data_IF_595565015237
#
_entry.id   IF_595565015237
#
_cell.length_a   1.000
_cell.length_b   1.000
_cell.length_c   1.000
_cell.angle_alpha   90.00
_cell.angle_beta   90.00
_cell.angle_gamma   90.00
#
_symmetry.space_group_name_H-M   'P 1'
#
loop_
_entity.id
_entity.type
_entity.pdbx_description
1 polymer ?
#
# COMPACT_ATOMS: atom_id res chain seq x y z
N UNK A 1 9.28 -9.95 -8.46
CA UNK A 1 9.63 -9.25 -6.84
C UNK A 1 10.24 -9.46 -5.54
N UNK A 2 11.45 -9.42 -5.60
CA UNK A 2 11.91 -9.83 -4.66
C UNK A 2 11.07 -9.44 -2.92
N UNK A 3 11.55 -10.24 -2.00
CA UNK A 3 10.22 -10.31 -0.35
C UNK A 3 9.71 -8.66 -0.27
N UNK A 4 9.02 -8.11 -0.91
CA UNK A 4 8.06 -7.29 -0.68
C UNK A 4 7.39 -7.17 0.67
N UNK A 5 7.34 -6.86 1.95
CA UNK A 5 6.65 -6.98 2.89
C UNK A 5 5.49 -5.29 2.71
N UNK A 6 3.87 -5.66 2.92
CA UNK A 6 3.28 -4.42 2.76
C UNK A 6 2.25 -4.42 4.11
N UNK A 7 2.62 -3.23 4.52
CA UNK A 7 1.29 -2.75 6.05
C UNK A 7 0.72 -2.14 5.19
N UNK A 8 -0.74 -1.64 5.91
CA UNK A 8 -1.77 -0.26 5.45
C UNK A 8 -2.21 -0.04 6.49
N UNK A 9 -2.18 1.09 6.70
CA UNK A 9 -2.43 2.26 7.51
C UNK A 9 -3.91 2.79 7.46
N UNK A 10 -4.90 2.56 7.84
CA UNK A 10 -6.62 2.82 7.69
C UNK A 10 -6.25 4.47 7.52
N UNK A 11 -7.00 5.50 6.79
CA UNK A 11 -6.97 6.65 7.08
C UNK A 11 -7.77 7.07 7.97
N UNK A 12 -8.10 8.00 8.37
CA UNK A 12 -8.79 8.11 9.68
C UNK A 12 -10.09 8.92 9.02
N UNK A 13 -10.28 9.16 7.95
CA UNK A 13 -11.34 9.06 6.97
C UNK A 13 -11.52 8.23 5.46
N UNK A 14 -12.87 6.72 6.26
CA UNK A 14 -13.24 6.30 4.92
C UNK A 14 -13.04 6.90 3.24
N UNK A 15 -12.23 6.99 2.54
CA UNK A 15 -12.93 7.49 1.33
C UNK A 15 -11.95 6.65 -0.03
N UNK A 16 -11.96 7.24 -1.28
CA UNK A 16 -11.33 7.39 -2.02
C UNK A 16 -10.65 8.53 -2.19
N UNK A 17 -9.04 8.44 -2.95
CA UNK A 17 -8.72 9.45 -3.15
C UNK A 17 -8.28 9.90 -4.70
N UNK A 18 -8.94 9.12 -5.21
CA UNK A 18 -8.33 8.77 -6.93
C UNK A 18 -9.73 8.84 -7.98
N UNK A 19 -10.02 9.63 -9.04
CA UNK A 19 -10.85 9.36 -9.76
C UNK A 19 -10.85 8.01 -10.13
N UNK A 20 -12.16 7.73 -10.58
CA UNK A 20 -12.60 6.53 -11.08
C UNK A 20 -11.15 6.29 -12.17
N UNK A 21 -10.53 5.18 -11.91
CA UNK A 21 -9.88 4.25 -13.11
C UNK A 21 -10.29 3.74 -13.91
N UNK A 22 -10.37 5.11 -15.73
CA UNK A 22 -11.26 4.56 -16.47
C UNK A 22 -11.21 3.17 -17.40
N UNK A 23 -10.38 2.79 -17.12
CA UNK A 23 -9.77 1.30 -17.41
C UNK A 23 -10.15 0.33 -17.09
N UNK A 24 -10.45 0.09 -15.96
CA UNK A 24 -10.43 -0.75 -14.67
C UNK A 24 -12.35 -0.52 -13.56
N UNK A 25 -12.68 0.59 -13.78
CA UNK A 25 -13.72 1.27 -13.08
C UNK A 25 -13.27 1.27 -11.62
N UNK A 26 -12.39 0.87 -10.95
CA UNK A 26 -12.35 0.86 -9.74
C UNK A 26 -11.67 2.52 -8.85
N UNK A 27 -11.46 2.36 -8.01
CA UNK A 27 -10.63 4.01 -7.13
C UNK A 27 -10.04 3.00 -6.09
N UNK A 28 -8.82 4.02 -5.86
CA UNK A 28 -7.43 3.56 -5.25
C UNK A 28 -8.61 4.52 -3.39
N UNK A 29 -8.10 3.24 -2.25
CA UNK A 29 -8.62 4.26 -0.95
C UNK A 29 -7.41 5.17 -0.29
N UNK A 30 -7.83 5.79 0.37
CA UNK A 30 -7.15 7.15 0.84
C UNK A 30 -5.74 6.83 1.56
N UNK A 31 -6.35 5.62 2.35
CA UNK A 31 -5.00 4.59 3.14
C UNK A 31 -4.14 4.75 2.94
N UNK A 32 -3.50 4.58 3.58
CA UNK A 32 -1.66 4.57 3.32
C UNK A 32 -1.12 3.13 3.10
N UNK A 33 -0.25 3.08 1.86
CA UNK A 33 0.64 2.10 1.89
C UNK A 33 2.25 2.09 2.62
N UNK A 34 2.52 1.26 2.99
CA UNK A 34 4.00 1.44 3.14
C UNK A 34 4.40 -0.30 2.80
N UNK A 35 5.77 -0.12 2.57
CA UNK A 35 6.35 -1.30 1.77
C UNK A 35 7.93 -1.60 2.64
N UNK A 36 8.12 -2.40 2.98
CA UNK A 36 9.16 -2.89 3.70
C UNK A 36 10.52 -3.95 2.69
N UNK A 37 11.58 -4.41 3.02
CA UNK A 37 12.24 -4.76 2.61
C UNK A 37 12.38 -6.21 3.47
N UNK A 38 11.64 -6.13 5.18
CA UNK A 38 11.61 -7.48 5.84
C UNK A 38 10.79 -7.23 6.86
N UNK A 39 9.90 -8.65 7.10
CA UNK A 39 9.09 -8.97 7.80
C UNK A 39 9.57 -8.32 9.14
N UNK A 40 10.56 -7.66 9.32
CA UNK A 40 11.20 -7.00 10.79
C UNK A 40 10.90 -5.47 10.86
N UNK A 41 11.23 -5.06 9.97
CA UNK A 41 10.89 -3.96 9.66
C UNK A 41 9.29 -3.49 9.49
N UNK A 42 8.81 -4.29 8.95
CA UNK A 42 7.32 -4.30 8.95
C UNK A 42 6.81 -4.42 10.46
N UNK A 43 7.12 -5.25 10.88
CA UNK A 43 6.43 -5.89 12.30
C UNK A 43 6.57 -4.40 13.50
N UNK A 44 8.10 -3.76 12.88
CA UNK A 44 8.30 -3.13 14.03
C UNK A 44 7.57 -1.29 13.47
N UNK A 45 7.38 -1.07 12.34
CA UNK A 45 6.46 -0.21 11.66
C UNK A 45 4.62 -0.44 12.56
N UNK A 46 4.46 -1.44 12.53
CA UNK A 46 3.39 -2.05 12.87
C UNK A 46 2.89 -1.84 14.72
N UNK A 47 4.04 -2.02 15.23
CA UNK A 47 3.90 -1.87 16.65
C UNK A 47 4.02 -0.58 16.83
N UNK A 48 4.79 0.25 16.20
CA UNK A 48 4.59 1.55 16.24
C UNK A 48 3.90 2.27 15.99
N UNK A 49 2.73 1.73 15.04
CA UNK A 49 1.39 2.44 14.43
C UNK A 49 0.34 1.82 15.83
N UNK A 50 1.04 1.51 16.93
CA UNK A 50 -0.27 1.02 18.22
C UNK A 50 -1.84 0.79 17.57
N UNK A 51 -2.22 -0.07 16.83
CA UNK A 51 -2.83 -0.57 15.90
C UNK A 51 -3.42 0.09 14.84
N UNK A 52 -2.89 1.39 14.50
CA UNK A 52 -3.24 2.02 13.46
C UNK A 52 -3.23 1.55 12.18
N UNK A 53 -2.15 0.59 12.17
CA UNK A 53 -1.46 -0.45 10.67
C UNK A 53 -1.26 -1.71 10.89
N UNK A 54 -1.56 -2.92 9.79
CA UNK A 54 -2.02 -3.91 9.83
C UNK A 54 -1.17 -4.31 8.84
N UNK A 55 -0.42 -5.69 9.00
CA UNK A 55 -0.15 -6.11 7.82
C UNK A 55 -0.85 -6.84 6.97
N UNK A 56 -0.40 -6.36 5.84
CA UNK A 56 -1.22 -7.37 4.25
C UNK A 56 -0.48 -7.96 3.15
N UNK A 57 -0.87 -8.62 2.58
CA UNK A 57 -0.52 -9.66 1.44
C UNK A 57 -0.57 -8.56 0.24
N UNK A 58 0.53 -8.76 -0.87
CA UNK A 58 0.80 -8.27 -2.27
C UNK A 58 -0.49 -7.90 -2.71
N UNK A 59 -1.44 -8.89 -2.66
CA UNK A 59 -2.61 -9.50 -3.26
C UNK A 59 -3.81 -8.33 -2.94
N UNK A 60 -4.18 -8.50 -1.52
CA UNK A 60 -4.39 -7.47 -0.42
C UNK A 60 -4.14 -6.09 -1.03
N UNK A 61 -3.06 -5.69 -0.99
CA UNK A 61 -2.60 -4.54 -1.22
C UNK A 61 -2.59 -3.86 -3.02
N UNK A 62 -3.03 -4.58 -3.61
CA UNK A 62 -3.43 -4.48 -5.15
C UNK A 62 -5.02 -4.28 -5.05
N UNK A 63 -5.65 -4.99 -4.43
CA UNK A 63 -6.89 -4.95 -4.68
C UNK A 63 -7.41 -3.13 -3.43
N UNK A 64 -6.40 -2.74 -2.87
CA UNK A 64 -6.71 -1.40 -1.78
C UNK A 64 -6.60 -0.22 -3.09
N UNK A 65 -5.56 -0.52 -3.80
CA UNK A 65 -5.09 0.58 -4.89
C UNK A 65 -5.31 -0.33 -6.09
N UNK A 66 -6.38 -0.44 -6.18
CA UNK A 66 -7.43 -1.04 -7.43
C UNK A 66 -7.55 -0.33 -8.17
N UNK A 67 -7.51 1.24 -8.20
CA UNK A 67 -7.67 1.99 -9.31
C UNK A 67 -6.03 2.74 -9.70
N UNK A 68 -5.21 1.67 -9.66
CA UNK A 68 -3.65 1.43 -10.57
C UNK A 68 -3.64 0.80 -11.24
N UNK A 69 -3.14 0.99 -12.35
CA UNK A 69 -3.08 -0.54 -12.87
C UNK A 69 -1.73 -1.32 -12.57
N UNK A 70 -1.19 -2.84 -13.32
CA UNK A 70 -0.47 -3.52 -12.83
C UNK A 70 0.97 -2.66 -12.92
N UNK A 71 1.23 -2.12 -13.60
CA UNK A 71 2.32 -1.10 -14.05
C UNK A 71 2.62 -0.02 -12.81
N UNK A 72 1.69 1.30 -12.74
CA UNK A 72 1.14 2.08 -11.63
C UNK A 72 1.79 1.44 -10.27
N UNK A 73 0.81 0.41 -10.27
CA UNK A 73 1.21 -0.29 -8.60
C UNK A 73 2.59 -0.77 -8.53
N UNK A 74 3.50 -1.57 -9.78
CA UNK A 74 4.70 -1.75 -9.29
C UNK A 74 5.80 -0.50 -8.97
N UNK A 75 5.52 0.74 -10.43
CA UNK A 75 5.92 1.70 -10.32
C UNK A 75 5.75 2.33 -8.86
N UNK A 76 4.67 2.21 -8.15
CA UNK A 76 4.31 2.32 -6.62
C UNK A 76 5.28 1.68 -5.60
N UNK A 77 5.04 0.69 -5.67
CA UNK A 77 6.06 -0.28 -4.62
C UNK A 77 7.68 0.04 -4.74
N UNK A 78 8.09 0.34 -6.03
CA UNK A 78 9.15 0.41 -6.40
C UNK A 78 10.06 2.06 -5.62
N UNK A 79 9.11 2.83 -5.75
CA UNK A 79 9.19 4.22 -5.11
C UNK A 79 9.21 3.83 -3.76
N UNK A 80 8.39 3.27 -2.88
CA UNK A 80 8.06 2.95 -1.94
C UNK A 80 9.01 2.08 -1.03
N UNK A 81 9.57 1.03 -1.82
CA UNK A 81 10.76 0.36 -1.12
C UNK A 81 12.18 1.31 -1.60
N UNK A 82 12.41 2.21 -1.89
CA UNK A 82 13.61 2.41 -2.60
C UNK A 82 13.93 3.99 -2.03
N UNK A 83 12.50 4.81 -2.08
CA UNK A 83 12.93 6.35 -2.12
C UNK A 83 13.33 6.58 -1.16
N UNK A 84 14.51 6.88 -0.93
CA UNK A 84 15.25 7.72 -0.32
C UNK A 84 15.27 8.46 -1.58
N UNK A 85 14.92 10.01 -1.06
CA UNK A 85 14.78 11.34 -1.80
C UNK A 85 16.12 12.18 -0.99
#
# INVERSE_FOLDING_TARGET
MPFTFFAWAAANEPGFVDPINPRTGKRSQADSLSVFPSRKARGQFIAQARGTALAVTAKKARQLKAGLDDRAFHELVDLLAGGDL
#
